data_IF_519721785386
#
_entry.id   IF_519721785386
#
_cell.length_a   1.000
_cell.length_b   1.000
_cell.length_c   1.000
_cell.angle_alpha   90.00
_cell.angle_beta   90.00
_cell.angle_gamma   90.00
#
_symmetry.space_group_name_H-M   'P 1'
#
loop_
_entity.id
_entity.type
_entity.pdbx_description
1 polymer ?
#
# COMPACT_ATOMS: atom_id res chain seq x y z
N UNK A 1 13.45 9.01 -2.44
CA UNK A 1 13.58 8.40 -1.27
C UNK A 1 13.47 7.35 -0.89
N UNK A 2 12.20 6.37 -1.33
CA UNK A 2 12.44 4.89 -1.00
C UNK A 2 13.81 4.41 -1.60
N UNK A 3 14.12 4.29 -2.49
CA UNK A 3 14.97 3.12 -3.77
C UNK A 3 16.54 3.88 -2.85
N UNK A 4 16.38 5.11 -2.42
CA UNK A 4 17.80 5.92 -1.40
C UNK A 4 17.79 5.20 -0.54
N UNK A 5 16.61 4.52 0.93
CA UNK A 5 16.69 4.15 2.13
C UNK A 5 16.29 2.56 2.18
N UNK A 6 15.76 2.30 1.23
CA UNK A 6 15.22 0.72 1.12
C UNK A 6 15.83 -0.29 0.35
N UNK A 7 16.85 0.40 -1.03
CA UNK A 7 16.68 -0.20 -2.42
C UNK A 7 15.05 -0.31 -3.19
N UNK A 8 15.53 -1.93 -3.31
CA UNK A 8 14.08 -2.44 -3.95
C UNK A 8 13.58 -3.27 -3.05
N UNK A 9 13.85 -3.22 -1.80
CA UNK A 9 12.89 -3.77 -0.79
C UNK A 9 12.03 -2.99 0.23
N UNK A 10 10.79 -2.61 -1.24
CA UNK A 10 9.62 -2.23 -0.73
C UNK A 10 8.69 -2.66 -1.53
N UNK A 11 7.13 -2.27 -0.80
CA UNK A 11 5.97 -2.61 -1.63
C UNK A 11 5.17 -1.72 -0.84
N UNK A 12 4.44 -1.03 -2.08
CA UNK A 12 3.77 0.18 -1.87
C UNK A 12 1.86 -0.33 -2.03
N UNK A 13 0.99 0.18 -1.44
CA UNK A 13 -0.59 0.01 -1.22
C UNK A 13 -0.70 1.26 -0.95
N UNK A 14 -1.06 1.89 -2.84
CA UNK A 14 -1.92 3.17 -2.94
C UNK A 14 -3.29 2.75 -2.35
N UNK A 15 -3.84 3.77 -1.32
CA UNK A 15 -5.11 3.02 -1.21
C UNK A 15 -6.04 4.05 -1.78
N UNK A 16 -5.76 4.97 -2.62
CA UNK A 16 -6.67 6.06 -3.02
C UNK A 16 -7.11 5.35 -4.63
N UNK A 17 -8.46 5.89 -4.58
CA UNK A 17 -8.83 5.73 -6.16
C UNK A 17 -8.96 6.82 -7.11
N UNK A 18 -8.75 7.95 -6.75
CA UNK A 18 -8.82 9.07 -7.64
C UNK A 18 -7.61 8.82 -8.82
N UNK A 19 -7.93 9.10 -9.58
CA UNK A 19 -6.95 9.13 -11.23
C UNK A 19 -5.78 10.21 -10.98
N UNK A 20 -6.28 11.47 -10.13
CA UNK A 20 -4.72 12.16 -9.98
C UNK A 20 -4.27 11.90 -9.00
N UNK A 21 -4.29 10.98 -7.95
CA UNK A 21 -3.52 10.18 -7.69
C UNK A 21 -2.91 8.34 -8.05
N UNK A 22 -3.54 8.12 -8.72
CA UNK A 22 -2.65 7.19 -9.45
C UNK A 22 -1.41 7.61 -10.25
N UNK A 23 -0.29 7.11 -10.01
CA UNK A 23 0.79 7.68 -10.70
C UNK A 23 1.59 5.81 -11.21
N UNK A 24 2.23 6.34 -11.92
CA UNK A 24 3.13 5.43 -12.89
C UNK A 24 3.71 4.30 -12.57
N UNK A 25 3.52 3.34 -11.90
CA UNK A 25 4.10 2.42 -11.20
C UNK A 25 5.35 1.40 -11.63
N UNK A 26 5.57 1.88 -12.59
CA UNK A 26 7.61 1.30 -13.37
C UNK A 26 8.07 2.16 -12.50
N UNK A 27 7.49 3.90 -11.95
CA UNK A 27 8.59 3.81 -11.29
C UNK A 27 8.58 3.34 -10.39
N UNK A 28 8.39 2.58 -9.49
CA UNK A 28 8.37 1.98 -7.71
C UNK A 28 8.92 0.12 -8.31
N UNK A 29 9.58 0.15 -9.71
CA UNK A 29 9.12 -1.25 -9.74
C UNK A 29 8.50 -2.13 -10.31
N UNK A 30 7.10 -1.94 -10.16
CA UNK A 30 5.77 -2.23 -10.25
C UNK A 30 5.44 -3.37 -8.86
N UNK A 31 6.33 -2.54 -7.62
CA UNK A 31 5.99 -3.05 -6.60
C UNK A 31 5.01 -1.96 -5.92
N UNK A 32 3.72 -1.89 -6.18
CA UNK A 32 2.55 -1.09 -6.15
C UNK A 32 1.54 -2.10 -6.48
N UNK A 33 -0.03 -1.80 -5.63
CA UNK A 33 -1.07 -2.83 -4.96
C UNK A 33 -2.01 -1.34 -4.90
N UNK A 34 -3.05 -1.24 -6.06
CA UNK A 34 -4.03 -0.52 -5.71
C UNK A 34 -5.50 -1.06 -5.73
N UNK A 35 -5.21 -2.56 -5.49
CA UNK A 35 -6.66 -3.47 -5.52
C UNK A 35 -7.27 -3.14 -3.99
N UNK A 36 -6.86 -2.28 -2.95
CA UNK A 36 -6.99 -2.41 -1.87
C UNK A 36 -7.47 -0.42 -1.97
N UNK A 37 -7.43 -0.07 -2.82
CA UNK A 37 -8.22 1.51 -3.25
C UNK A 37 -9.78 1.82 -2.19
N UNK A 38 -10.21 2.96 -1.84
CA UNK A 38 -11.37 3.24 -1.48
C UNK A 38 -11.57 4.88 -1.75
N UNK A 39 -12.85 5.08 -1.29
CA UNK A 39 -13.40 6.40 -1.84
C UNK A 39 -12.74 7.05 -0.43
N UNK A 40 -12.07 8.33 -0.17
CA UNK A 40 -12.50 8.89 0.50
C UNK A 40 -13.86 9.66 1.45
N UNK A 41 -13.42 9.06 2.85
CA UNK A 41 -14.53 9.27 3.63
C UNK A 41 -15.42 8.00 3.94
N UNK A 42 -15.01 6.99 2.77
CA UNK A 42 -15.41 6.08 2.89
C UNK A 42 -15.14 4.93 3.60
N UNK A 43 -15.45 4.09 4.82
CA UNK A 43 -14.06 3.27 5.36
C UNK A 43 -14.89 2.27 4.12
N UNK A 44 -13.32 1.10 4.07
CA UNK A 44 -13.18 0.06 3.90
C UNK A 44 -13.77 -0.96 4.29
N UNK A 45 -14.66 -2.03 3.53
CA UNK A 45 -15.13 -3.23 3.80
C UNK A 45 -14.24 -4.15 5.26
N UNK A 46 -14.55 -4.64 6.21
CA UNK A 46 -13.91 -5.18 7.27
C UNK A 46 -13.37 -6.37 6.16
N UNK A 47 -14.11 -7.22 5.34
CA UNK A 47 -13.41 -8.22 4.13
C UNK A 47 -12.52 -7.43 3.44
N UNK A 48 -12.24 -6.20 3.06
CA UNK A 48 -11.24 -5.63 2.52
C UNK A 48 -10.01 -5.48 3.19
N UNK A 49 -10.65 -5.08 4.35
CA UNK A 49 -9.44 -5.05 5.75
C UNK A 49 -8.48 -6.07 5.76
N UNK A 50 -9.51 -6.98 6.11
CA UNK A 50 -8.82 -8.84 6.30
C UNK A 50 -7.83 -9.02 5.27
N UNK A 51 -8.37 -9.09 4.12
CA UNK A 51 -7.83 -9.15 2.79
C UNK A 51 -6.72 -8.30 2.64
N UNK A 52 -6.48 -7.26 3.17
CA UNK A 52 -5.32 -6.52 2.88
C UNK A 52 -4.19 -6.75 4.03
N UNK A 53 -4.47 -7.36 5.08
CA UNK A 53 -3.78 -7.63 6.13
C UNK A 53 -3.15 -9.08 6.10
N UNK A 54 -4.18 -9.99 5.20
CA UNK A 54 -3.51 -11.18 4.50
C UNK A 54 -2.45 -10.36 3.84
N UNK A 55 -2.49 -9.58 2.93
CA UNK A 55 -1.79 -9.69 1.45
C UNK A 55 -0.45 -9.12 2.11
N UNK A 56 -0.88 -8.02 3.25
CA UNK A 56 0.19 -7.53 3.53
C UNK A 56 1.43 -8.66 4.49
N UNK A 57 1.08 -9.61 4.99
CA UNK A 57 1.65 -10.90 5.94
C UNK A 57 2.30 -11.57 4.94
N UNK A 58 1.83 -11.80 4.00
CA UNK A 58 2.41 -12.56 2.39
C UNK A 58 3.68 -11.75 1.79
N UNK A 59 3.29 -10.09 1.56
CA UNK A 59 4.38 -9.46 1.17
C UNK A 59 5.45 -9.68 2.29
N UNK A 60 5.61 -9.54 3.67
CA UNK A 60 6.53 -9.20 4.35
C UNK A 60 7.14 -10.90 4.54
N UNK A 61 6.42 -11.80 4.71
CA UNK A 61 7.04 -13.07 4.37
C UNK A 61 7.58 -13.80 3.15
N UNK A 62 7.71 -12.66 2.65
CA UNK A 62 8.54 -13.24 0.82
C UNK A 62 9.99 -12.76 0.98
N UNK A 63 9.81 -11.52 1.56
CA UNK A 63 11.53 -10.95 2.00
C UNK A 63 11.11 -10.43 3.78
N UNK A 64 12.03 -10.76 4.51
CA UNK A 64 12.09 -10.25 5.78
C UNK A 64 12.81 -9.12 5.90
N UNK A 65 13.25 -8.72 4.98
CA UNK A 65 14.05 -6.84 4.90
C UNK A 65 13.19 -6.14 4.26
N UNK A 66 11.88 -6.44 3.76
CA UNK A 66 10.67 -5.74 2.89
C UNK A 66 10.12 -4.39 3.98
N UNK A 67 10.19 -3.16 3.22
CA UNK A 67 9.42 -2.70 3.74
C UNK A 67 7.70 -2.37 3.11
N UNK A 68 6.67 -1.76 3.92
CA UNK A 68 5.30 -1.93 3.31
C UNK A 68 4.94 -0.37 3.56
N UNK A 69 4.73 0.22 2.44
CA UNK A 69 4.60 1.44 2.47
C UNK A 69 3.33 1.82 1.94
N UNK A 70 2.00 2.74 3.00
CA UNK A 70 0.97 3.02 2.64
C UNK A 70 0.92 4.32 2.20
N UNK A 71 0.03 4.52 1.04
CA UNK A 71 -0.10 5.51 0.66
C UNK A 71 -1.78 5.82 0.86
N UNK A 72 -2.35 7.04 1.76
CA UNK A 72 -3.83 7.68 1.75
C UNK A 72 -3.41 9.30 1.45
N UNK A 73 -4.70 9.38 1.22
CA UNK A 73 -5.08 10.55 0.96
C UNK A 73 -4.40 11.83 1.71
N UNK A 74 -4.97 11.52 3.06
CA UNK A 74 -4.42 12.28 4.07
C UNK A 74 -2.78 11.97 5.11
N UNK A 75 -2.50 11.04 4.87
CA UNK A 75 -1.54 10.40 6.03
C UNK A 75 -2.00 9.52 7.05
N UNK A 76 -3.23 9.97 7.54
CA UNK A 76 -4.02 9.45 8.71
C UNK A 76 -4.79 7.92 8.19
N UNK A 77 -3.98 7.27 8.59
CA UNK A 77 -4.21 6.10 8.81
C UNK A 77 -4.97 5.10 9.86
N UNK A 78 -5.71 4.88 10.65
CA UNK A 78 -6.18 4.58 11.68
C UNK A 78 -5.97 3.07 11.45
N UNK A 79 -5.15 2.11 11.45
CA UNK A 79 -5.51 0.56 11.80
C UNK A 79 -5.42 0.21 13.23
N UNK A 80 -6.19 0.06 13.87
CA UNK A 80 -5.76 -0.78 15.40
C UNK A 80 -5.81 -1.78 14.78
N UNK A 81 -4.06 -2.40 14.71
CA UNK A 81 -3.70 -3.64 15.08
C UNK A 81 -3.99 -3.56 16.53
#
# INVERSE_FOLDING_TARGET
>A
FLSSKHGDKFYIYNLCVESERQYDYSRFNNNVCSEFSFEDHNPPTIKMILAFCQHAEKQLKEMADRTLVIHCKAGKVNYFC
#
